data_IF_882407601281
#
_entry.id   IF_882407601281
#
_cell.length_a   1.000
_cell.length_b   1.000
_cell.length_c   1.000
_cell.angle_alpha   90.00
_cell.angle_beta   90.00
_cell.angle_gamma   90.00
#
_symmetry.space_group_name_H-M   'P 1'
#
loop_
_entity.id
_entity.type
_entity.pdbx_description
1 polymer ?
#
# COMPACT_ATOMS: atom_id res chain seq x y z
N UNK A 1 -3.07 -38.49 25.77
CA UNK A 1 -2.72 -38.73 26.70
C UNK A 1 -3.22 -39.17 28.04
N UNK A 2 -5.06 -38.98 27.61
CA UNK A 2 -5.31 -40.18 28.59
C UNK A 2 -5.52 -41.61 28.65
N UNK A 3 -5.42 -42.32 27.37
CA UNK A 3 -4.61 -43.58 27.72
C UNK A 3 -3.82 -44.13 28.31
N UNK A 4 -2.67 -43.41 28.09
CA UNK A 4 -0.62 -43.44 28.81
C UNK A 4 -0.94 -43.30 30.37
N UNK A 5 -2.01 -42.04 30.83
CA UNK A 5 -2.28 -42.07 32.33
C UNK A 5 -2.99 -43.22 32.74
N UNK A 6 -3.53 -43.85 32.24
CA UNK A 6 -4.69 -45.13 32.34
C UNK A 6 -3.48 -45.89 32.49
N UNK A 7 -2.36 -46.29 31.80
CA UNK A 7 -1.10 -47.22 31.14
C UNK A 7 -0.44 -46.98 32.51
N UNK A 8 0.01 -46.04 32.62
CA UNK A 8 1.10 -45.40 33.89
C UNK A 8 -0.10 -46.26 35.39
N UNK A 9 -1.15 -46.17 35.31
CA UNK A 9 -1.32 -46.65 36.82
C UNK A 9 -1.64 -48.49 37.57
N UNK A 10 -1.57 -49.06 35.81
CA UNK A 10 -0.85 -50.21 35.61
C UNK A 10 0.25 -50.91 35.60
N UNK A 11 1.23 -49.64 35.59
CA UNK A 11 2.85 -49.90 35.82
C UNK A 11 3.08 -50.09 36.97
N UNK A 12 4.33 -51.45 37.21
CA UNK A 12 5.06 -51.66 38.58
C UNK A 12 5.38 -50.58 39.76
N UNK A 13 5.07 -50.31 41.11
CA UNK A 13 4.82 -49.46 41.93
C UNK A 13 6.42 -48.30 41.52
N UNK A 14 7.52 -49.47 41.16
CA UNK A 14 8.67 -48.97 41.47
C UNK A 14 9.12 -48.36 40.30
N UNK A 15 8.62 -48.27 38.96
CA UNK A 15 8.76 -47.25 37.74
C UNK A 15 7.41 -46.68 37.57
N UNK A 16 6.24 -46.28 38.26
CA UNK A 16 5.54 -45.66 37.86
C UNK A 16 5.96 -43.86 38.19
N UNK A 17 6.68 -43.98 39.27
CA UNK A 17 7.03 -42.39 39.10
C UNK A 17 7.91 -42.09 38.31
N UNK A 18 8.59 -42.91 37.53
CA UNK A 18 9.35 -42.33 36.48
C UNK A 18 8.35 -41.69 35.54
N UNK A 19 7.10 -42.83 35.18
CA UNK A 19 6.56 -42.85 33.75
C UNK A 19 5.45 -41.84 34.37
N UNK A 20 5.38 -41.55 35.23
CA UNK A 20 3.97 -40.11 35.68
C UNK A 20 4.72 -39.01 35.82
N UNK A 21 6.19 -38.54 36.29
CA UNK A 21 7.08 -37.58 35.58
C UNK A 21 7.22 -37.20 34.26
N UNK A 22 7.80 -38.40 33.46
CA UNK A 22 7.66 -38.23 31.65
C UNK A 22 6.45 -37.57 31.35
N UNK A 23 5.12 -38.55 31.77
CA UNK A 23 3.79 -37.66 31.43
C UNK A 23 3.62 -36.50 31.58
N UNK A 24 3.77 -36.25 32.73
CA UNK A 24 3.92 -34.79 32.95
C UNK A 24 4.30 -33.31 31.82
N UNK A 25 5.88 -34.20 31.98
CA UNK A 25 6.79 -33.52 30.91
C UNK A 25 6.18 -33.36 30.04
N UNK A 26 5.61 -34.18 29.15
CA UNK A 26 4.87 -34.72 27.94
C UNK A 26 3.46 -33.79 28.02
N UNK A 27 2.89 -33.25 29.10
CA UNK A 27 1.71 -32.01 29.14
C UNK A 27 1.67 -30.89 29.12
N UNK A 28 2.76 -30.75 29.77
CA UNK A 28 3.81 -29.54 30.17
C UNK A 28 4.14 -28.88 28.25
N UNK A 29 5.12 -29.77 27.34
CA UNK A 29 5.60 -29.72 26.35
C UNK A 29 4.47 -29.85 25.27
N UNK A 30 3.59 -30.13 25.30
CA UNK A 30 2.56 -30.19 24.51
C UNK A 30 1.70 -28.47 25.00
N UNK A 31 1.44 -28.44 25.90
CA UNK A 31 0.71 -27.03 26.32
C UNK A 31 2.00 -25.72 25.70
N UNK A 32 2.78 -25.83 26.09
CA UNK A 32 3.79 -25.35 25.63
C UNK A 32 3.74 -24.81 23.72
N UNK A 33 3.97 -25.89 23.29
CA UNK A 33 3.49 -26.31 21.69
C UNK A 33 2.39 -25.16 21.19
N UNK A 34 1.69 -25.86 21.98
CA UNK A 34 0.08 -24.84 21.56
C UNK A 34 0.06 -23.66 21.97
N UNK A 35 0.64 -22.93 22.72
CA UNK A 35 0.86 -21.47 22.77
C UNK A 35 1.36 -21.04 21.84
N UNK A 36 3.18 -21.71 22.16
CA UNK A 36 4.00 -20.95 20.85
C UNK A 36 2.81 -20.89 19.43
N UNK A 37 2.38 -22.29 19.13
CA UNK A 37 1.79 -22.13 18.00
C UNK A 37 0.60 -21.32 17.66
N UNK A 38 0.08 -21.25 18.43
CA UNK A 38 -1.31 -19.78 18.00
C UNK A 38 -0.33 -18.57 18.20
N UNK A 39 0.83 -18.40 19.03
CA UNK A 39 1.50 -17.30 19.12
C UNK A 39 2.02 -16.86 17.73
N UNK A 40 2.59 -17.69 17.28
CA UNK A 40 3.18 -17.62 15.51
C UNK A 40 2.47 -17.29 14.77
N UNK A 41 0.79 -18.11 14.95
CA UNK A 41 -0.15 -17.36 14.50
C UNK A 41 -0.27 -16.22 13.87
N UNK A 42 -0.45 -15.51 15.42
CA UNK A 42 -0.64 -14.49 15.39
C UNK A 42 0.45 -13.46 14.82
N UNK A 43 1.74 -13.83 14.87
CA UNK A 43 2.85 -13.01 13.52
C UNK A 43 2.75 -13.17 12.50
N UNK A 44 2.22 -14.14 12.15
CA UNK A 44 2.28 -14.30 10.83
C UNK A 44 0.50 -14.05 9.84
N UNK A 45 -0.06 -13.34 11.20
CA UNK A 45 -1.26 -13.19 10.84
C UNK A 45 -1.49 -12.44 9.27
N UNK A 46 -2.34 -12.58 8.29
CA UNK A 46 -2.51 -12.01 6.75
C UNK A 46 -2.81 -10.96 7.07
N UNK A 47 -3.82 -10.62 8.06
CA UNK A 47 -4.16 -9.15 9.03
C UNK A 47 -3.24 -8.04 8.94
N UNK A 48 -2.31 -8.50 9.54
CA UNK A 48 -1.14 -7.84 9.95
C UNK A 48 0.19 -7.43 8.49
N UNK A 49 0.35 -8.32 7.80
CA UNK A 49 0.92 -8.45 6.89
C UNK A 49 0.41 -7.65 6.04
N UNK A 50 -1.12 -7.75 5.52
CA UNK A 50 -2.10 -6.86 4.93
C UNK A 50 -1.93 -5.20 5.09
N UNK A 51 -2.00 -5.05 6.53
CA UNK A 51 -1.88 -3.73 7.05
C UNK A 51 -0.04 -3.45 7.07
N UNK A 52 0.54 -4.11 6.97
CA UNK A 52 1.93 -3.80 6.61
C UNK A 52 2.38 -3.60 5.40
N UNK A 53 2.23 -4.29 4.72
CA UNK A 53 2.62 -4.32 2.94
C UNK A 53 1.62 -3.77 1.81
N UNK A 54 0.19 -2.75 2.54
CA UNK A 54 0.07 -2.39 2.27
C UNK A 54 -1.08 -2.74 0.74
N UNK A 55 -2.08 -3.75 0.77
CA UNK A 55 -3.03 -4.34 -0.28
C UNK A 55 -2.21 -3.61 -1.78
N UNK A 56 -1.05 -4.20 -2.15
CA UNK A 56 0.06 -4.15 -3.46
C UNK A 56 -0.64 -3.48 -4.54
N UNK A 57 -1.88 -4.51 -4.77
CA UNK A 57 -2.49 -4.53 -6.18
C UNK A 57 -3.39 -3.53 -6.46
N UNK A 58 -4.09 -2.62 -5.05
CA UNK A 58 -5.01 -1.65 -5.27
C UNK A 58 -4.15 -0.33 -5.19
N UNK A 59 -3.18 -0.11 -4.66
CA UNK A 59 -1.83 1.15 -4.49
C UNK A 59 -1.44 1.13 -5.79
N UNK A 60 -1.18 -0.05 -6.54
CA UNK A 60 -0.31 0.25 -7.85
C UNK A 60 -1.30 0.45 -8.92
N UNK A 61 -2.81 0.24 -8.84
CA UNK A 61 -3.48 0.99 -9.77
C UNK A 61 -3.97 2.14 -9.84
N UNK A 62 -4.41 2.44 -8.15
CA UNK A 62 -4.48 3.74 -7.97
C UNK A 62 -3.32 5.01 -8.33
N UNK A 63 -2.43 4.62 -7.78
CA UNK A 63 -1.32 5.56 -8.77
C UNK A 63 -1.19 5.66 -9.89
N UNK A 64 -1.38 4.49 -10.62
CA UNK A 64 -1.39 4.78 -12.25
C UNK A 64 -2.53 5.67 -12.14
N UNK A 65 -3.55 5.41 -12.05
CA UNK A 65 -5.06 6.80 -12.23
C UNK A 65 -4.63 7.78 -11.75
N UNK A 66 -3.75 8.29 -10.90
CA UNK A 66 -3.27 9.87 -10.22
C UNK A 66 -2.40 10.05 -11.46
N UNK A 67 -1.28 9.34 -11.51
CA UNK A 67 -0.55 9.40 -13.14
C UNK A 67 -0.87 9.94 -14.17
N UNK A 68 -1.85 9.25 -14.71
CA UNK A 68 -2.65 9.51 -15.95
C UNK A 68 -3.42 10.83 -15.68
N UNK A 69 -3.89 10.94 -14.61
CA UNK A 69 -5.25 12.37 -14.45
C UNK A 69 -4.20 13.34 -14.21
N UNK A 70 -3.15 13.44 -13.51
CA UNK A 70 -1.85 14.47 -13.78
C UNK A 70 -1.38 14.92 -15.25
N UNK A 71 -1.05 13.73 -15.66
CA UNK A 71 -0.47 14.16 -17.27
C UNK A 71 -1.40 14.79 -18.46
N UNK A 72 -3.04 14.43 -18.00
CA UNK A 72 -3.57 14.96 -18.74
C UNK A 72 -4.00 16.55 -18.07
N UNK A 73 -4.21 16.64 -17.10
CA UNK A 73 -4.29 17.76 -16.67
C UNK A 73 -3.06 18.91 -17.17
N UNK A 74 -1.51 17.71 -17.12
CA UNK A 74 -0.60 19.00 -17.75
C UNK A 74 -0.66 19.16 -19.00
N UNK A 75 -1.31 18.51 -19.68
CA UNK A 75 -0.98 18.11 -21.41
C UNK A 75 -2.57 19.68 -21.87
N UNK A 76 -3.40 19.45 -20.94
CA UNK A 76 -4.86 20.62 -21.23
C UNK A 76 -4.44 21.87 -20.82
N UNK A 77 -3.26 21.71 -19.83
CA UNK A 77 -2.72 23.27 -19.10
C UNK A 77 -1.82 23.72 -20.53
N UNK A 78 -0.77 22.89 -20.64
CA UNK A 78 -0.19 23.42 -22.18
C UNK A 78 -0.75 23.67 -23.03
N UNK A 79 -1.34 22.97 -23.63
CA UNK A 79 -2.57 23.32 -24.36
C UNK A 79 -2.99 24.51 -24.86
N UNK A 80 -3.63 24.82 -23.49
CA UNK A 80 -4.33 26.40 -23.00
C UNK A 80 -2.72 27.53 -23.32
N UNK A 81 -1.93 27.35 -22.63
CA UNK A 81 -0.63 28.09 -22.76
C UNK A 81 -0.25 28.36 -23.96
N UNK A 82 -0.50 27.89 -24.90
CA UNK A 82 0.23 27.73 -26.25
C UNK A 82 -0.74 28.43 -26.83
N UNK A 83 -1.92 28.55 -27.03
CA UNK A 83 -3.69 28.96 -27.42
C UNK A 83 -3.11 30.63 -26.81
N UNK A 84 -3.11 30.59 -25.65
CA UNK A 84 -2.97 31.77 -24.66
C UNK A 84 -1.76 32.75 -25.61
N UNK A 85 -0.78 31.88 -25.51
CA UNK A 85 0.47 32.87 -26.02
C UNK A 85 -0.17 33.07 -27.62
N UNK A 86 -0.54 32.35 -28.85
CA UNK A 86 -0.74 32.71 -29.81
C UNK A 86 -1.19 33.52 -29.89
N UNK A 87 -2.87 33.94 -29.60
CA UNK A 87 -3.90 35.03 -29.47
C UNK A 87 -2.73 36.09 -29.10
N UNK A 88 -2.05 36.20 -28.09
CA UNK A 88 -1.04 37.24 -27.20
C UNK A 88 -0.26 37.72 -28.58
N UNK A 89 0.31 37.07 -28.96
CA UNK A 89 1.42 37.09 -30.47
C UNK A 89 0.30 37.95 -31.49
N UNK A 90 -0.84 37.02 -31.91
CA UNK A 90 -2.05 37.70 -32.97
C UNK A 90 -2.53 38.98 -32.42
N UNK A 91 -2.54 39.45 -31.09
CA UNK A 91 -2.88 40.59 -30.68
C UNK A 91 -1.88 41.87 -30.54
N UNK A 92 -1.02 41.70 -30.75
CA UNK A 92 0.79 42.58 -30.74
C UNK A 92 0.50 42.67 -32.00
N UNK A 93 0.66 41.89 -32.77
CA UNK A 93 0.71 41.90 -34.44
C UNK A 93 -0.22 43.18 -34.93
N UNK A 94 -1.66 43.13 -33.93
CA UNK A 94 -2.61 43.98 -34.77
C UNK A 94 -2.84 44.99 -34.14
N UNK A 95 -2.01 45.17 -32.88
CA UNK A 95 -1.64 46.38 -32.14
C UNK A 95 -0.88 47.38 -32.96
N UNK A 96 0.24 46.42 -32.98
CA UNK A 96 1.37 47.45 -34.21
C UNK A 96 0.98 47.77 -35.64
N UNK A 97 -0.05 46.68 -36.32
CA UNK A 97 -0.74 47.33 -37.31
C UNK A 97 -1.57 48.63 -37.13
N UNK A 98 -1.85 48.78 -35.94
CA UNK A 98 -3.05 49.55 -35.69
C UNK A 98 -2.39 51.43 -35.25
N UNK A 99 -1.64 51.07 -34.41
CA UNK A 99 -0.17 52.04 -34.47
C UNK A 99 0.21 52.51 -35.85
N UNK A 100 1.00 51.99 -36.49
CA UNK A 100 1.27 52.01 -38.13
C UNK A 100 0.05 53.05 -38.38
N UNK A 101 -0.70 52.89 -38.23
CA UNK A 101 -2.23 52.93 -39.35
C UNK A 101 -2.33 54.81 -38.34
N UNK A 102 -2.25 54.60 -37.41
CA UNK A 102 -2.70 56.23 -36.62
C UNK A 102 -1.75 57.13 -37.02
N UNK A 103 -0.26 56.39 -36.65
CA UNK A 103 0.99 56.99 -37.23
C UNK A 103 0.90 57.83 -38.89
N UNK A 104 0.78 56.55 -39.47
CA UNK A 104 -0.07 57.21 -40.94
C UNK A 104 -1.06 58.79 -41.07
N UNK A 105 -1.70 58.42 -40.61
CA UNK A 105 -2.89 59.17 -40.37
C UNK A 105 -2.34 60.34 -39.92
N UNK A 106 -1.39 60.88 -38.70
CA UNK A 106 -1.39 62.01 -38.19
C UNK A 106 -0.90 62.57 -38.95
N UNK A 107 0.40 62.02 -40.15
CA UNK A 107 1.66 62.69 -41.11
C UNK A 107 0.09 63.17 -42.35
N UNK A 108 -0.71 62.57 -42.18
CA UNK A 108 -1.73 63.23 -43.32
C UNK A 108 -2.61 64.51 -42.78
N UNK A 109 -2.12 64.74 -41.71
CA UNK A 109 -2.89 65.79 -41.63
C UNK A 109 -2.40 67.18 -41.26
#
# INVERSE_FOLDING_TARGET
LEQMDLEVREVPVQSRAMFGNRMKSYKQEMSKLGTDFKRSRIAYSDEVRNELLGDSGNSSESQRAHLLDNSERLERSSRRLEAGYQVAVETEQIGQNILENLSQDREKI
#
